data_IF_095447638285
#
_entry.id   IF_095447638285
#
_cell.length_a   1.000
_cell.length_b   1.000
_cell.length_c   1.000
_cell.angle_alpha   90.00
_cell.angle_beta   90.00
_cell.angle_gamma   90.00
#
_symmetry.space_group_name_H-M   'P 1'
#
loop_
_entity.id
_entity.type
_entity.pdbx_description
1 polymer ?
#
# COMPACT_ATOMS: atom_id res chain seq x y z
N UNK A 1 14.34 24.48 -5.48
CA UNK A 1 13.68 22.66 -5.16
C UNK A 1 14.17 21.88 -6.22
N UNK A 2 14.39 20.86 -5.90
CA UNK A 2 14.12 19.55 -7.20
C UNK A 2 13.37 18.71 -7.37
N UNK A 3 12.83 18.02 -8.51
CA UNK A 3 11.72 17.32 -8.72
C UNK A 3 12.25 16.24 -7.83
N UNK A 4 11.20 15.79 -7.28
CA UNK A 4 11.07 14.66 -6.51
C UNK A 4 10.16 13.66 -6.40
N UNK A 5 9.62 12.10 -6.10
CA UNK A 5 8.76 11.43 -6.69
C UNK A 5 8.55 10.48 -5.84
N UNK A 6 7.66 10.35 -5.63
CA UNK A 6 6.75 8.88 -4.85
C UNK A 6 6.31 8.21 -5.26
N UNK A 7 6.54 6.74 -5.15
CA UNK A 7 6.35 5.15 -6.06
C UNK A 7 5.14 5.29 -4.90
N UNK A 8 4.24 4.31 -5.70
CA UNK A 8 3.27 3.31 -5.35
C UNK A 8 3.06 1.62 -6.17
N UNK A 9 3.48 0.67 -5.54
CA UNK A 9 3.89 -0.38 -6.02
C UNK A 9 2.32 -1.32 -5.43
N UNK A 10 1.71 -1.74 -6.43
CA UNK A 10 0.36 -2.67 -6.26
C UNK A 10 0.57 -4.23 -7.32
N UNK A 11 0.18 -5.14 -6.65
CA UNK A 11 0.27 -6.09 -6.57
C UNK A 11 -0.75 -7.09 -6.34
N UNK A 12 -1.26 -6.72 -7.49
CA UNK A 12 -2.84 -7.73 -8.12
C UNK A 12 -2.97 -9.41 -7.42
N UNK A 13 -3.63 -9.25 -6.46
CA UNK A 13 -3.83 -10.53 -6.09
C UNK A 13 -4.98 -11.82 -7.84
N UNK A 14 -4.28 -12.63 -7.85
CA UNK A 14 -5.24 -13.59 -9.05
C UNK A 14 -6.43 -14.12 -7.85
N UNK A 15 -7.40 -14.33 -9.15
CA UNK A 15 -8.97 -15.09 -8.46
C UNK A 15 -8.10 -16.20 -8.13
N UNK A 16 -9.02 -17.07 -7.15
CA UNK A 16 -9.18 -18.39 -6.94
C UNK A 16 -9.96 -18.60 -8.17
N UNK A 17 -9.20 -20.21 -8.53
CA UNK A 17 -10.53 -20.84 -9.52
C UNK A 17 -11.29 -21.77 -8.32
N UNK A 18 -12.39 -21.30 -9.81
CA UNK A 18 -13.74 -21.94 -8.84
C UNK A 18 -14.21 -23.09 -9.90
N UNK A 19 -13.85 -24.34 -9.94
CA UNK A 19 -14.42 -25.58 -10.14
C UNK A 19 -15.78 -25.82 -10.63
N UNK A 20 -16.47 -25.59 -9.61
CA UNK A 20 -18.00 -26.05 -9.59
C UNK A 20 -18.78 -25.10 -10.61
N UNK A 21 -18.20 -23.87 -10.70
CA UNK A 21 -18.47 -22.79 -12.26
C UNK A 21 -18.18 -23.26 -13.24
N UNK A 22 -17.03 -23.64 -12.88
CA UNK A 22 -16.40 -24.09 -14.32
C UNK A 22 -17.59 -25.14 -14.92
N UNK A 23 -17.54 -26.16 -13.97
CA UNK A 23 -18.60 -27.59 -14.29
C UNK A 23 -20.32 -26.91 -14.67
N UNK A 24 -20.49 -26.55 -14.01
CA UNK A 24 -21.79 -25.60 -14.55
C UNK A 24 -21.67 -25.22 -15.55
N UNK A 25 -20.80 -23.99 -15.60
CA UNK A 25 -21.34 -23.51 -16.96
C UNK A 25 -20.08 -24.52 -18.58
N UNK A 26 -20.36 -25.39 -18.25
CA UNK A 26 -19.49 -26.70 -19.06
C UNK A 26 -18.60 -26.26 -20.00
N UNK A 27 -17.36 -25.68 -19.03
CA UNK A 27 -16.07 -25.26 -19.91
C UNK A 27 -15.55 -25.97 -20.07
N UNK A 28 -14.78 -26.57 -21.05
CA UNK A 28 -13.79 -27.59 -21.36
C UNK A 28 -12.38 -27.71 -20.47
N UNK A 29 -12.09 -28.70 -19.56
CA UNK A 29 -10.91 -28.68 -19.09
C UNK A 29 -9.79 -28.31 -19.81
N UNK A 30 -9.97 -28.67 -21.34
CA UNK A 30 -8.59 -28.11 -22.13
C UNK A 30 -8.40 -26.44 -22.23
N UNK A 31 -9.55 -25.29 -21.54
CA UNK A 31 -8.87 -24.03 -21.55
C UNK A 31 -8.93 -23.55 -20.24
N UNK A 32 -8.99 -24.02 -19.35
CA UNK A 32 -9.03 -24.13 -17.99
C UNK A 32 -7.43 -23.03 -17.45
N UNK A 33 -6.89 -23.74 -17.52
CA UNK A 33 -5.19 -23.20 -17.06
C UNK A 33 -5.36 -21.75 -18.28
N UNK A 34 -5.75 -21.44 -19.33
CA UNK A 34 -5.34 -19.86 -20.25
C UNK A 34 -6.83 -19.15 -19.18
N UNK A 35 -7.85 -19.47 -19.39
CA UNK A 35 -8.82 -18.74 -17.91
C UNK A 35 -8.21 -18.71 -17.12
N UNK A 36 -7.92 -19.50 -16.60
CA UNK A 36 -7.51 -19.01 -15.07
C UNK A 36 -6.30 -17.41 -14.99
N UNK A 37 -5.45 -17.66 -16.21
CA UNK A 37 -4.34 -16.83 -16.56
C UNK A 37 -5.17 -15.37 -17.01
N UNK A 38 -6.74 -15.54 -16.86
CA UNK A 38 -7.20 -14.26 -17.60
C UNK A 38 -7.70 -14.00 -18.78
N UNK A 39 -7.08 -15.68 -19.93
CA UNK A 39 -7.20 -15.11 -21.41
C UNK A 39 -8.56 -15.18 -21.32
N UNK A 40 -9.30 -14.43 -22.49
CA UNK A 40 -10.45 -15.09 -23.42
C UNK A 40 -10.17 -16.00 -24.39
N UNK A 41 -10.82 -17.32 -24.24
CA UNK A 41 -10.19 -17.79 -25.04
C UNK A 41 -11.57 -18.68 -25.54
N UNK A 42 -11.36 -19.23 -26.94
CA UNK A 42 -12.24 -19.60 -28.54
C UNK A 42 -12.10 -20.95 -28.08
N UNK A 43 -13.28 -21.84 -28.02
CA UNK A 43 -12.96 -23.49 -28.33
C UNK A 43 -14.12 -24.00 -28.77
N UNK A 44 -14.25 -24.73 -30.36
CA UNK A 44 -15.82 -25.55 -30.32
C UNK A 44 -16.61 -24.06 -30.98
N UNK A 45 -15.78 -23.00 -31.16
CA UNK A 45 -17.20 -21.74 -32.01
C UNK A 45 -17.39 -22.07 -30.83
N UNK A 46 -17.13 -21.83 -29.34
CA UNK A 46 -17.85 -20.92 -28.30
C UNK A 46 -16.86 -20.16 -27.32
N UNK A 47 -17.14 -19.00 -27.48
CA UNK A 47 -16.04 -18.16 -26.21
C UNK A 47 -16.34 -18.35 -25.07
N UNK A 48 -15.01 -18.01 -23.97
CA UNK A 48 -15.18 -18.43 -22.58
C UNK A 48 -14.24 -17.03 -22.22
N UNK A 49 -14.68 -16.75 -21.02
CA UNK A 49 -13.89 -15.59 -20.06
C UNK A 49 -13.50 -16.16 -18.87
N UNK A 50 -12.52 -15.18 -18.31
CA UNK A 50 -11.86 -15.70 -16.79
C UNK A 50 -12.90 -15.82 -16.19
N UNK A 51 -14.11 -14.94 -16.49
CA UNK A 51 -15.10 -14.90 -15.00
C UNK A 51 -16.14 -16.77 -15.28
N UNK A 52 -15.83 -17.17 -16.57
CA UNK A 52 -16.43 -18.87 -16.30
C UNK A 52 -15.82 -19.36 -15.54
N UNK A 53 -14.97 -19.14 -14.82
CA UNK A 53 -13.75 -20.45 -13.71
C UNK A 53 -13.30 -19.40 -13.18
N UNK A 54 -13.32 -18.29 -12.33
CA UNK A 54 -12.37 -17.53 -11.70
C UNK A 54 -13.93 -17.28 -10.46
N UNK A 55 -13.52 -17.11 -9.22
CA UNK A 55 -14.40 -16.40 -8.32
C UNK A 55 -14.11 -15.12 -8.35
N UNK A 56 -14.64 -14.63 -6.70
CA UNK A 56 -14.54 -12.99 -7.15
C UNK A 56 -13.03 -12.41 -6.40
N UNK A 57 -12.61 -11.19 -7.27
CA UNK A 57 -12.10 -10.34 -7.06
C UNK A 57 -11.59 -10.65 -5.38
N UNK A 58 -10.06 -10.61 -5.49
CA UNK A 58 -9.20 -10.64 -3.93
C UNK A 58 -8.51 -9.68 -3.69
N UNK A 59 -8.80 -8.82 -2.57
CA UNK A 59 -7.62 -7.50 -2.28
C UNK A 59 -6.23 -8.21 -2.78
N UNK A 60 -5.54 -7.36 -3.76
CA UNK A 60 -4.07 -7.43 -3.35
C UNK A 60 -3.47 -6.53 -2.71
N UNK A 61 -1.98 -6.24 -2.87
CA UNK A 61 -1.38 -5.37 -1.73
C UNK A 61 -0.78 -3.93 -2.42
N UNK A 62 -0.60 -3.04 -1.72
CA UNK A 62 -0.39 -1.97 -1.55
C UNK A 62 0.86 -1.34 -0.95
N UNK A 63 1.95 -0.85 -1.44
CA UNK A 63 2.91 -0.39 -0.85
C UNK A 63 2.90 1.30 -1.33
N UNK A 64 2.84 2.04 -0.37
CA UNK A 64 3.30 3.86 -1.07
C UNK A 64 4.44 3.97 -0.27
N UNK A 65 6.08 4.84 -1.23
CA UNK A 65 7.16 5.22 -0.52
C UNK A 65 6.91 6.63 -1.09
N UNK A 66 6.86 7.72 -0.03
CA UNK A 66 7.26 8.93 -0.04
C UNK A 66 8.29 9.70 0.81
N UNK A 67 9.41 10.05 0.13
CA UNK A 67 10.23 10.51 1.02
C UNK A 67 10.34 12.10 0.67
N UNK A 68 11.25 12.90 1.35
CA UNK A 68 11.53 14.69 0.90
C UNK A 68 10.42 14.82 0.12
N UNK A 69 9.04 15.19 0.79
CA UNK A 69 8.01 16.28 0.25
C UNK A 69 7.15 16.70 1.36
N UNK A 70 7.04 17.74 1.10
CA UNK A 70 5.32 18.03 2.06
C UNK A 70 4.43 17.63 1.84
N UNK A 71 2.68 17.42 2.65
CA UNK A 71 2.30 16.46 2.47
C UNK A 71 1.60 17.15 1.23
N UNK A 72 0.57 16.31 0.75
CA UNK A 72 0.47 16.01 -0.83
C UNK A 72 -0.52 15.60 -0.84
N UNK A 73 -2.07 16.08 -1.71
CA UNK A 73 -3.48 15.19 -1.36
C UNK A 73 -3.17 14.51 -2.50
N UNK A 74 -2.57 13.94 -3.34
CA UNK A 74 -2.21 12.93 -4.43
C UNK A 74 -1.81 11.93 -3.73
N UNK A 75 -0.80 11.59 -2.56
CA UNK A 75 -0.94 11.30 -1.50
C UNK A 75 -1.95 10.21 -1.40
N UNK A 76 -3.27 11.51 -0.76
CA UNK A 76 -4.22 10.46 -0.50
C UNK A 76 -5.33 10.09 -1.47
N UNK A 77 -5.15 10.68 -2.46
CA UNK A 77 -5.96 9.96 -3.65
C UNK A 77 -5.26 8.82 -3.79
N UNK A 78 -3.63 8.52 -4.65
CA UNK A 78 -3.54 7.48 -4.84
C UNK A 78 -3.31 6.73 -4.19
N UNK A 79 -2.26 6.67 -2.72
CA UNK A 79 -2.03 5.69 -1.47
C UNK A 79 -2.96 5.42 -0.66
N UNK A 80 -3.66 6.05 -1.19
CA UNK A 80 -5.71 5.51 0.09
C UNK A 80 -5.47 3.32 -0.57
N UNK A 81 -5.73 3.09 1.06
CA UNK A 81 -6.02 1.73 1.59
C UNK A 81 -4.79 1.00 0.93
N UNK A 82 -3.70 1.68 1.80
CA UNK A 82 -2.03 0.98 1.11
C UNK A 82 -2.12 -0.11 2.37
N UNK A 83 -1.05 -1.13 2.29
CA UNK A 83 -1.15 -1.89 3.35
C UNK A 83 0.15 -1.76 4.21
N UNK A 84 0.78 -0.55 3.70
CA UNK A 84 2.36 0.10 4.00
C UNK A 84 1.94 1.39 3.30
N UNK A 85 2.39 2.30 4.15
CA UNK A 85 3.29 3.82 3.65
C UNK A 85 4.35 3.83 4.52
N UNK A 86 5.73 3.79 3.78
CA UNK A 86 6.64 4.20 4.34
C UNK A 86 7.01 5.86 4.15
N UNK A 87 6.99 6.50 5.04
CA UNK A 87 6.45 8.43 4.94
C UNK A 87 8.22 8.68 5.60
N UNK A 88 8.49 10.22 5.61
CA UNK A 88 9.34 10.82 6.08
C UNK A 88 9.18 11.27 7.36
N UNK A 89 10.05 11.23 8.46
CA UNK A 89 9.74 11.45 9.89
C UNK A 89 11.21 13.10 9.94
N UNK A 90 11.21 13.71 8.81
CA UNK A 90 12.61 14.75 9.33
C UNK A 90 12.48 15.49 10.00
N UNK A 91 11.11 16.05 10.91
CA UNK A 91 11.13 16.28 12.19
C UNK A 91 10.16 16.28 13.01
N UNK A 92 10.44 15.44 14.33
CA UNK A 92 9.22 15.23 15.21
C UNK A 92 8.79 16.41 15.99
N UNK A 93 9.46 17.40 16.58
CA UNK A 93 9.18 18.75 17.13
C UNK A 93 8.44 19.22 16.42
N UNK A 94 7.11 20.02 16.56
CA UNK A 94 6.00 20.47 16.38
C UNK A 94 6.74 22.09 16.04
N UNK A 95 7.42 22.33 17.04
CA UNK A 95 7.98 23.58 16.50
C UNK A 95 8.95 24.01 15.30
N UNK A 96 9.47 22.92 14.58
CA UNK A 96 9.99 22.46 13.18
C UNK A 96 8.98 23.12 12.23
N UNK A 97 7.97 23.26 12.45
CA UNK A 97 7.35 23.52 11.35
C UNK A 97 7.33 24.61 10.19
N UNK A 98 7.78 25.85 10.57
CA UNK A 98 8.48 26.68 9.35
C UNK A 98 10.12 26.33 9.15
N UNK A 99 10.88 25.64 9.44
CA UNK A 99 11.47 24.66 9.13
C UNK A 99 11.50 23.48 8.16
N UNK A 100 10.55 23.04 8.02
CA UNK A 100 9.95 21.80 7.37
C UNK A 100 9.33 22.83 6.29
N UNK A 101 8.15 23.93 6.31
CA UNK A 101 7.73 24.26 5.30
C UNK A 101 9.06 24.82 4.08
N UNK A 102 9.88 25.82 4.92
CA UNK A 102 10.97 26.15 3.94
C UNK A 102 12.36 25.41 3.75
N UNK A 103 12.59 23.77 3.82
CA UNK A 103 12.90 22.36 3.44
C UNK A 103 12.20 21.94 2.57
N UNK A 104 10.75 22.03 2.59
CA UNK A 104 10.16 21.37 2.03
C UNK A 104 9.96 19.60 2.36
N UNK A 105 10.22 19.58 3.69
CA UNK A 105 10.46 18.53 4.23
C UNK A 105 8.59 18.06 5.34
N UNK A 106 8.42 17.18 5.58
CA UNK A 106 7.34 16.76 6.00
C UNK A 106 7.66 16.81 7.80
N UNK A 107 6.89 17.29 9.13
CA UNK A 107 7.40 16.51 10.07
C UNK A 107 6.15 15.45 10.47
N UNK A 108 6.95 14.29 11.52
CA UNK A 108 5.94 13.31 11.55
C UNK A 108 4.64 13.12 12.16
N UNK A 109 4.44 14.10 12.74
CA UNK A 109 2.69 14.07 12.96
C UNK A 109 1.82 14.32 11.55
N UNK A 110 2.43 15.48 10.38
CA UNK A 110 1.85 15.50 9.32
C UNK A 110 1.80 14.54 8.80
N UNK A 111 3.32 13.89 8.65
CA UNK A 111 2.81 12.24 7.83
C UNK A 111 1.86 11.43 8.76
N UNK A 112 2.17 11.38 10.05
CA UNK A 112 0.79 10.25 10.33
C UNK A 112 -0.22 10.91 10.03
N UNK A 113 -0.25 12.44 10.04
CA UNK A 113 -2.23 12.67 9.82
C UNK A 113 -2.41 12.45 8.28
N UNK A 114 -1.47 12.16 7.98
CA UNK A 114 -1.63 11.92 6.52
C UNK A 114 -1.88 10.09 5.97
N UNK A 115 -1.11 9.48 6.66
CA UNK A 115 -1.49 8.10 6.35
C UNK A 115 -3.16 7.72 7.43
N UNK A 116 -3.47 8.57 8.38
CA UNK A 116 -4.45 8.73 8.90
C UNK A 116 -5.92 8.83 7.29
N UNK A 117 -5.43 9.69 7.05
CA UNK A 117 -6.47 10.42 5.65
C UNK A 117 -6.12 9.13 4.64
N UNK A 118 -5.58 8.88 4.76
CA UNK A 118 -4.87 7.58 3.48
C UNK A 118 -5.80 6.65 3.43
N UNK A 119 -6.47 6.12 4.96
CA UNK A 119 -6.41 4.84 5.78
C UNK A 119 -5.61 3.76 5.43
N UNK A 120 -4.29 3.99 5.45
CA UNK A 120 -2.95 2.58 5.32
C UNK A 120 -3.71 1.74 6.35
N UNK A 121 -2.88 0.97 6.50
CA UNK A 121 -2.84 -0.31 7.05
C UNK A 121 -1.66 0.03 8.55
N UNK A 122 -0.69 0.64 8.04
CA UNK A 122 0.37 0.57 8.51
C UNK A 122 1.30 1.82 8.53
N UNK A 123 1.76 2.50 8.98
CA UNK A 123 2.92 4.12 8.43
C UNK A 123 4.54 3.67 9.22
N UNK A 124 5.33 3.31 8.57
CA UNK A 124 6.76 3.31 8.60
C UNK A 124 7.37 4.43 8.24
N UNK A 125 8.04 5.11 9.62
CA UNK A 125 8.80 6.55 9.35
C UNK A 125 10.19 5.76 8.77
N UNK A 126 10.81 6.93 8.00
CA UNK A 126 12.52 6.94 7.49
C UNK A 126 12.64 8.78 7.42
N UNK A 127 14.13 8.82 7.18
CA UNK A 127 14.30 9.83 6.27
C UNK A 127 14.78 10.76 7.63
N UNK A 128 15.07 10.59 8.68
CA UNK A 128 15.16 11.72 10.30
C UNK A 128 16.15 12.98 9.90
N UNK A 129 15.60 14.02 10.56
CA UNK A 129 16.85 15.00 10.85
C UNK A 129 18.40 14.29 10.91
N UNK A 130 19.41 14.90 10.85
CA UNK A 130 20.56 14.31 11.97
C UNK A 130 20.84 14.91 13.19
N UNK A 131 19.65 15.94 13.53
CA UNK A 131 19.74 16.90 14.70
C UNK A 131 18.85 15.70 15.56
N UNK A 132 18.34 14.74 15.22
CA UNK A 132 16.92 13.63 15.83
C UNK A 132 18.42 12.92 16.64
N UNK A 133 18.29 12.63 18.05
CA UNK A 133 19.12 11.65 18.43
C UNK A 133 18.16 10.22 18.62
N UNK A 134 17.49 10.33 19.07
CA UNK A 134 16.29 9.14 19.37
C UNK A 134 14.88 9.56 18.73
N UNK A 135 14.71 9.07 16.96
CA UNK A 135 13.23 8.98 17.02
C UNK A 135 12.09 8.58 17.78
N UNK A 136 12.24 7.70 18.29
CA UNK A 136 11.46 6.80 19.06
C UNK A 136 10.98 7.57 20.46
N UNK A 137 11.25 8.88 20.73
CA UNK A 137 11.04 10.22 21.35
C UNK A 137 10.05 10.52 21.47
N UNK A 138 9.22 10.32 20.11
CA UNK A 138 7.82 11.19 19.28
C UNK A 138 7.15 9.55 18.95
N UNK A 139 7.34 8.54 19.40
CA UNK A 139 6.45 6.96 19.47
C UNK A 139 5.11 7.66 19.88
N UNK A 140 5.01 7.55 21.02
CA UNK A 140 3.80 7.97 21.89
C UNK A 140 3.03 8.93 21.65
N UNK A 141 3.25 10.56 20.79
CA UNK A 141 2.88 11.39 20.18
C UNK A 141 2.30 11.37 18.78
N UNK A 142 3.38 10.56 18.00
CA UNK A 142 2.31 9.61 16.99
C UNK A 142 1.86 8.71 16.68
N UNK A 143 1.83 7.75 17.73
CA UNK A 143 0.73 6.83 18.14
C UNK A 143 -0.80 7.27 18.16
N UNK A 144 -0.28 8.69 19.21
CA UNK A 144 -2.01 9.17 19.34
C UNK A 144 -2.72 9.61 18.48
N UNK A 145 -2.02 10.21 17.21
CA UNK A 145 -2.11 10.37 15.65
C UNK A 145 -2.63 9.06 14.60
N UNK A 146 -1.82 8.26 15.36
CA UNK A 146 -2.19 7.12 14.13
C UNK A 146 -1.17 5.90 14.85
N UNK A 147 -2.18 5.22 15.39
CA UNK A 147 -2.01 4.10 16.66
C UNK A 147 -1.06 2.86 15.62
N UNK A 148 -1.52 2.86 14.04
CA UNK A 148 -0.31 1.64 13.41
C UNK A 148 0.85 2.08 12.99
N UNK A 149 1.23 3.88 13.51
CA UNK A 149 2.99 4.12 13.07
C UNK A 149 3.57 2.79 13.91
N UNK A 150 4.89 2.78 12.97
CA UNK A 150 6.16 2.32 13.61
C UNK A 150 7.45 2.81 13.26
N UNK A 151 8.40 3.82 13.96
CA UNK A 151 9.42 3.81 13.89
C UNK A 151 10.67 3.03 13.75
N UNK A 152 10.95 2.41 12.63
CA UNK A 152 11.65 1.20 12.49
C UNK A 152 13.50 1.55 12.93
N UNK A 153 14.06 0.17 13.27
CA UNK A 153 15.42 0.32 13.82
C UNK A 153 16.00 -0.19 12.19
N UNK A 154 17.56 0.33 11.98
CA UNK A 154 18.22 0.10 10.98
C UNK A 154 17.88 -1.30 10.58
N UNK A 155 17.65 -1.85 8.75
CA UNK A 155 17.58 -3.42 8.99
C UNK A 155 16.04 -3.91 9.31
N UNK A 156 15.68 -3.67 10.02
CA UNK A 156 13.70 -3.83 10.31
C UNK A 156 14.01 -4.71 8.81
N UNK A 157 12.42 -5.15 8.93
CA UNK A 157 12.25 -6.22 7.71
C UNK A 157 10.48 -6.56 7.95
N UNK A 158 10.09 -6.04 7.19
CA UNK A 158 8.31 -6.80 6.71
C UNK A 158 8.49 -7.75 5.60
N UNK A 159 7.50 -8.50 5.97
CA UNK A 159 6.54 -9.21 4.66
C UNK A 159 5.25 -8.98 4.77
N UNK A 160 4.71 -8.29 3.77
CA UNK A 160 3.38 -8.56 3.31
C UNK A 160 2.72 -9.38 2.70
N UNK A 161 1.38 -9.66 3.56
CA UNK A 161 0.82 -10.89 2.88
C UNK A 161 -0.48 -10.73 2.63
N UNK A 162 -0.99 -11.11 1.84
CA UNK A 162 -2.38 -11.16 1.12
C UNK A 162 -3.27 -11.68 2.65
N UNK A 163 -4.16 -10.74 2.60
CA UNK A 163 -5.32 -11.18 3.70
C UNK A 163 -6.35 -11.86 2.86
N UNK A 164 -6.58 -13.35 3.88
CA UNK A 164 -7.43 -14.38 3.33
C UNK A 164 -8.97 -13.69 3.63
N UNK A 165 -9.34 -13.62 2.69
CA UNK A 165 -11.10 -13.00 3.03
C UNK A 165 -11.63 -14.40 3.85
N UNK A 166 -11.36 -14.24 4.86
CA UNK A 166 -12.44 -15.11 5.52
C UNK A 166 -12.00 -15.80 6.89
N UNK A 167 -11.36 -14.73 7.56
CA UNK A 167 -10.78 -14.72 9.08
C UNK A 167 -11.20 -13.41 9.74
#
# INVERSE_FOLDING_TARGET
>A
SVPCHAYIFELDRMRKFDKDKAITKNVPMKVWGRLQKGNTVEFDGKIYTPDDVLGESRQGLKLVYATDTRPLEELVTYGSYADLFIGEGMYGNPEKIEKANLNKHSTMQETAILAKRMMVKELWFTHYSPSIKDPLEYETVIRQIFPQAIIPADGQKKVLRFVDEGE
#
